data_IF_579033244580
#
_entry.id   IF_579033244580
#
_cell.length_a   1.000
_cell.length_b   1.000
_cell.length_c   1.000
_cell.angle_alpha   90.00
_cell.angle_beta   90.00
_cell.angle_gamma   90.00
#
_symmetry.space_group_name_H-M   'P 1'
#
loop_
_entity.id
_entity.type
_entity.pdbx_description
1 polymer ?
#
# COMPACT_ATOMS: atom_id res chain seq x y z
N UNK A 1 -20.93 -0.12 4.03
CA UNK A 1 -19.81 0.22 4.10
C UNK A 1 -19.50 1.36 5.14
N UNK A 2 -18.37 1.35 5.81
CA UNK A 2 -17.97 2.15 6.91
C UNK A 2 -16.52 2.88 6.44
N UNK A 3 -16.41 4.09 6.38
CA UNK A 3 -15.41 4.71 5.79
C UNK A 3 -14.66 5.63 7.75
N UNK A 4 -13.12 5.42 7.80
CA UNK A 4 -12.48 5.54 8.47
C UNK A 4 -11.54 6.56 7.93
N UNK A 5 -11.21 8.20 8.40
CA UNK A 5 -10.01 8.59 7.86
C UNK A 5 -9.24 8.15 8.65
N UNK A 6 -7.74 8.58 8.15
CA UNK A 6 -6.74 8.28 8.69
C UNK A 6 -5.86 9.40 9.34
N UNK A 7 -6.43 10.14 10.30
CA UNK A 7 -5.75 11.26 10.79
C UNK A 7 -4.16 10.68 11.40
N UNK A 8 -3.43 11.76 9.88
CA UNK A 8 -2.01 11.16 10.17
C UNK A 8 -0.96 11.38 11.22
N UNK A 9 -1.56 12.38 12.26
CA UNK A 9 -1.39 13.25 13.48
C UNK A 9 -1.31 12.29 14.57
N UNK A 10 -2.65 11.02 14.38
CA UNK A 10 -2.79 10.51 15.19
C UNK A 10 -2.55 8.61 15.46
N UNK A 11 -3.04 7.84 15.90
CA UNK A 11 -2.63 6.63 16.42
C UNK A 11 -3.34 5.82 14.73
N UNK A 12 -2.58 4.92 14.62
CA UNK A 12 -3.28 4.46 13.03
C UNK A 12 -4.47 3.35 13.57
N UNK A 13 -5.90 3.86 12.76
CA UNK A 13 -6.98 3.16 13.19
C UNK A 13 -6.69 1.45 12.83
N UNK A 14 -6.28 1.16 11.40
CA UNK A 14 -5.99 -0.49 11.20
C UNK A 14 -4.37 -0.17 10.19
N UNK A 15 -3.95 -1.41 10.64
CA UNK A 15 -2.82 -1.51 10.31
C UNK A 15 -2.83 -2.42 9.32
N UNK A 16 -2.22 -2.51 8.19
CA UNK A 16 -2.01 -2.86 7.16
C UNK A 16 -0.80 -4.06 6.72
N UNK A 17 0.35 -4.21 8.04
CA UNK A 17 0.92 -5.20 8.24
C UNK A 17 0.81 -6.57 7.83
N UNK A 18 1.23 -7.34 6.65
CA UNK A 18 1.10 -8.33 6.11
C UNK A 18 0.13 -8.63 5.31
N UNK A 19 -1.15 -7.50 5.31
CA UNK A 19 -1.97 -7.27 3.85
C UNK A 19 -1.28 -7.00 2.55
N UNK A 20 -2.38 -7.51 1.63
CA UNK A 20 -1.47 -7.50 0.05
C UNK A 20 -2.20 -6.44 -0.47
N UNK A 21 -2.06 -5.82 -1.30
CA UNK A 21 -2.37 -4.99 -2.46
C UNK A 21 -2.77 -5.62 -3.54
N UNK A 22 -3.57 -6.15 -4.00
CA UNK A 22 -4.11 -7.03 -4.85
C UNK A 22 -4.39 -6.53 -6.11
N UNK A 23 -4.83 -5.34 -6.05
CA UNK A 23 -5.15 -4.22 -7.53
C UNK A 23 -4.77 -3.04 -7.04
N UNK A 24 -4.09 -2.09 -8.04
CA UNK A 24 -4.58 -0.63 -7.52
C UNK A 24 -5.20 0.14 -8.76
N UNK A 25 -6.47 1.19 -8.54
CA UNK A 25 -7.11 1.27 -9.24
C UNK A 25 -7.05 3.14 -9.15
N UNK A 26 -6.62 3.64 -10.27
CA UNK A 26 -6.68 5.55 -10.41
C UNK A 26 -7.94 6.02 -11.56
N UNK A 27 -8.76 7.06 -11.01
CA UNK A 27 -9.36 7.91 -11.82
C UNK A 27 -10.08 8.70 -10.53
N UNK A 28 -10.17 9.97 -11.47
CA UNK A 28 -10.27 10.94 -10.87
C UNK A 28 -9.19 11.63 -9.79
N UNK A 29 -8.39 11.97 -9.61
CA UNK A 29 -7.64 11.69 -8.59
C UNK A 29 -7.38 11.36 -7.97
N UNK A 30 -8.03 9.88 -7.80
CA UNK A 30 -8.60 9.27 -6.75
C UNK A 30 -7.60 7.71 -6.56
N UNK A 31 -6.72 7.30 -5.67
CA UNK A 31 -5.97 6.22 -6.06
C UNK A 31 -6.62 5.21 -4.83
N UNK A 32 -7.26 3.85 -5.28
CA UNK A 32 -7.67 2.83 -4.75
C UNK A 32 -6.98 2.06 -4.93
N UNK A 33 -6.70 1.28 -3.38
CA UNK A 33 -6.21 0.05 -3.59
C UNK A 33 -7.22 -0.93 -2.29
N UNK A 34 -7.17 -1.97 -3.68
CA UNK A 34 -7.68 -3.19 -3.07
C UNK A 34 -7.16 -4.04 -2.46
N UNK A 35 -7.04 -4.10 -1.61
CA UNK A 35 -5.93 -5.14 -0.28
C UNK A 35 -7.17 -6.26 0.28
N UNK A 36 -6.53 -7.48 0.53
CA UNK A 36 -7.14 -8.86 0.99
C UNK A 36 -7.53 -8.62 2.49
N UNK A 37 -6.91 -7.72 3.29
CA UNK A 37 -7.27 -7.81 4.83
C UNK A 37 -6.90 -6.38 5.53
N UNK A 38 -7.77 -6.52 6.59
CA UNK A 38 -7.16 -5.04 7.38
C UNK A 38 -7.08 -5.54 8.94
N UNK A 39 -6.11 -5.00 9.73
CA UNK A 39 -6.35 -5.31 10.89
C UNK A 39 -6.47 -4.36 12.05
N UNK A 40 -7.34 -4.38 12.77
CA UNK A 40 -7.58 -3.75 13.80
C UNK A 40 -7.28 -4.55 15.52
N UNK A 41 -6.65 -3.60 16.16
CA UNK A 41 -5.71 -3.94 17.54
C UNK A 41 -6.56 -3.31 18.20
N UNK A 42 -7.53 -4.17 19.41
CA UNK A 42 -8.34 -4.14 20.12
C UNK A 42 -8.01 -3.88 21.70
N UNK A 43 -8.38 -3.58 22.83
CA UNK A 43 -8.32 -4.22 24.01
C UNK A 43 -8.63 -6.72 24.08
N UNK A 44 -9.90 -6.48 23.40
CA UNK A 44 -10.44 -7.50 23.36
C UNK A 44 -9.66 -8.42 22.11
N UNK A 45 -8.08 -7.95 21.65
CA UNK A 45 -7.85 -8.95 20.46
C UNK A 45 -7.63 -7.87 19.11
N UNK A 46 -6.79 -9.18 18.37
CA UNK A 46 -6.89 -8.70 17.12
C UNK A 46 -8.49 -8.88 15.85
N UNK A 47 -8.91 -7.95 14.84
CA UNK A 47 -10.06 -8.17 14.20
C UNK A 47 -9.30 -7.96 12.82
N UNK A 48 -9.88 -8.65 11.94
CA UNK A 48 -10.06 -8.66 10.43
C UNK A 48 -11.09 -8.18 9.78
N UNK A 49 -10.67 -7.57 8.94
CA UNK A 49 -11.63 -6.63 8.20
C UNK A 49 -11.74 -6.95 6.91
N UNK A 50 -12.55 -7.14 5.76
CA UNK A 50 -12.49 -6.74 4.20
C UNK A 50 -12.51 -5.31 3.90
N UNK A 51 -11.87 -4.88 2.97
CA UNK A 51 -12.01 -3.16 2.55
C UNK A 51 -11.21 -2.74 1.64
N UNK A 52 -11.14 -1.45 1.27
CA UNK A 52 -10.33 -0.94 0.39
C UNK A 52 -9.72 0.42 1.17
N UNK A 53 -8.13 0.75 1.01
CA UNK A 53 -7.71 2.02 1.09
C UNK A 53 -7.40 2.82 0.10
N UNK A 54 -8.27 4.06 0.29
CA UNK A 54 -8.80 5.30 -0.92
C UNK A 54 -7.94 6.30 -0.19
N UNK A 55 -7.03 7.05 -0.81
CA UNK A 55 -6.23 8.47 -1.09
C UNK A 55 -7.08 9.47 -1.91
N UNK A 56 -7.59 10.84 -1.58
CA UNK A 56 -8.01 11.25 -2.11
C UNK A 56 -6.92 12.17 -2.81
N UNK A 57 -7.02 12.99 -4.02
CA UNK A 57 -6.58 14.32 -4.29
C UNK A 57 -4.87 13.32 -4.41
N UNK A 58 -4.84 12.46 -5.26
CA UNK A 58 -3.40 11.83 -5.14
C UNK A 58 -2.94 12.46 -6.91
N UNK A 59 -1.64 12.87 -6.76
CA UNK A 59 -0.97 13.17 -8.25
C UNK A 59 -0.07 11.81 -8.26
N UNK A 60 -0.17 10.85 -9.37
CA UNK A 60 0.86 10.21 -9.63
C UNK A 60 2.27 10.53 -9.87
N UNK A 61 2.27 11.44 -10.76
CA UNK A 61 3.92 11.60 -11.05
C UNK A 61 4.96 12.53 -9.73
N UNK A 62 4.30 11.78 -8.50
CA UNK A 62 5.11 12.29 -7.24
C UNK A 62 4.90 11.10 -6.33
N UNK A 63 4.19 10.02 -7.02
CA UNK A 63 3.99 8.25 -6.82
C UNK A 63 5.22 7.57 -7.54
N UNK A 64 6.01 6.74 -6.72
CA UNK A 64 6.78 5.54 -7.60
C UNK A 64 6.87 4.57 -6.50
N UNK A 65 7.28 3.35 -7.95
CA UNK A 65 6.99 1.94 -6.67
C UNK A 65 8.98 1.49 -7.49
N UNK A 66 9.38 1.15 -6.31
CA UNK A 66 11.35 0.78 -5.89
C UNK A 66 11.03 -0.74 -6.15
N UNK A 67 11.65 -1.66 -7.03
CA UNK A 67 11.48 -3.24 -7.31
C UNK A 67 12.90 -3.67 -7.51
N UNK A 68 13.01 -4.33 -6.11
CA UNK A 68 14.76 -4.96 -5.95
C UNK A 68 14.71 -5.87 -6.73
N UNK A 69 16.01 -6.63 -7.28
CA UNK A 69 16.33 -7.67 -8.00
C UNK A 69 16.09 -9.10 -7.02
N UNK A 70 16.24 -9.23 -5.78
CA UNK A 70 16.16 -9.95 -4.87
C UNK A 70 15.37 -9.42 -3.58
N UNK A 71 14.72 -10.37 -2.16
CA UNK A 71 14.61 -9.97 -0.96
C UNK A 71 16.01 -9.21 -0.18
N UNK A 72 15.62 -8.39 0.37
CA UNK A 72 16.75 -7.12 1.17
C UNK A 72 16.74 -7.22 2.34
N UNK A 73 17.43 -7.75 3.47
CA UNK A 73 17.14 -7.35 4.50
C UNK A 73 18.33 -6.74 4.92
N UNK A 74 19.67 -6.92 4.48
CA UNK A 74 20.83 -6.75 4.60
C UNK A 74 21.84 -6.49 3.71
N UNK A 75 23.18 -5.71 3.48
CA UNK A 75 23.94 -5.94 2.02
C UNK A 75 23.39 -5.02 0.74
N UNK A 76 24.02 -5.44 -0.29
CA UNK A 76 24.42 -4.63 -1.36
C UNK A 76 23.33 -5.29 -2.35
N UNK A 77 22.31 -4.30 -3.18
CA UNK A 77 21.02 -4.77 -3.81
C UNK A 77 21.24 -3.44 -5.07
N UNK A 78 20.27 -4.28 -6.21
CA UNK A 78 20.40 -3.52 -7.39
C UNK A 78 18.79 -3.76 -7.57
N UNK A 79 18.17 -3.01 -8.73
CA UNK A 79 16.50 -2.96 -8.87
C UNK A 79 16.33 -1.43 -10.02
N UNK A 80 14.66 -1.35 -10.23
CA UNK A 80 14.28 -0.40 -10.75
C UNK A 80 13.45 0.62 -9.99
N UNK A 81 13.33 2.30 -10.64
CA UNK A 81 12.53 2.92 -10.20
C UNK A 81 11.99 2.90 -11.00
N UNK A 82 10.33 2.94 -10.59
CA UNK A 82 9.23 3.36 -11.55
C UNK A 82 7.95 4.04 -11.17
N UNK A 83 7.66 4.93 -12.44
CA UNK A 83 6.03 5.68 -11.52
C UNK A 83 4.91 4.38 -11.51
N UNK A 84 4.09 4.93 -10.21
CA UNK A 84 3.19 3.98 -10.14
C UNK A 84 2.01 3.93 -10.99
N UNK A 85 1.96 5.12 -12.20
CA UNK A 85 1.16 5.20 -13.36
C UNK A 85 1.80 3.52 -14.13
N UNK A 86 3.32 3.41 -14.42
CA UNK A 86 3.66 2.78 -14.67
C UNK A 86 3.30 0.96 -14.04
N UNK A 87 3.21 1.16 -12.69
CA UNK A 87 3.30 0.15 -12.23
C UNK A 87 1.76 -0.70 -12.15
N UNK A 88 0.91 0.21 -12.57
CA UNK A 88 -0.64 0.07 -12.38
C UNK A 88 -0.71 -0.71 -13.69
N UNK A 89 -0.25 -0.12 -14.98
CA UNK A 89 -0.27 -0.82 -16.12
C UNK A 89 0.63 -1.80 -16.16
N UNK A 90 1.95 -2.21 -16.23
CA UNK A 90 2.56 -3.50 -16.51
C UNK A 90 2.67 -4.81 -15.18
N UNK A 91 2.45 -4.26 -13.83
CA UNK A 91 2.16 -5.39 -13.05
C UNK A 91 0.81 -5.67 -12.33
N UNK A 92 -0.51 -5.31 -13.06
CA UNK A 92 -1.60 -5.99 -12.60
C UNK A 92 -1.59 -7.33 -12.11
N UNK A 93 -0.56 -8.04 -12.46
CA UNK A 93 -0.70 -9.50 -12.09
C UNK A 93 -0.29 -10.44 -10.51
N UNK A 94 0.48 -8.84 -9.88
CA UNK A 94 1.38 -8.93 -8.92
C UNK A 94 0.44 -8.39 -7.64
N UNK A 95 1.31 -9.00 -6.62
CA UNK A 95 0.73 -8.74 -5.41
C UNK A 95 2.05 -8.19 -3.99
N UNK A 96 1.40 -7.12 -3.81
CA UNK A 96 2.37 -6.10 -2.98
C UNK A 96 1.88 -6.66 -1.62
N UNK A 97 2.94 -7.10 -0.63
CA UNK A 97 2.73 -7.85 0.61
C UNK A 97 3.41 -6.81 1.40
N UNK A 98 2.34 -5.73 2.29
CA UNK A 98 3.02 -4.92 3.18
C UNK A 98 3.66 -5.16 4.67
N UNK A 99 5.08 -4.84 4.52
CA UNK A 99 6.05 -5.63 6.27
C UNK A 99 6.14 -4.25 6.89
N UNK A 100 5.88 -3.06 6.41
CA UNK A 100 6.04 -1.62 7.22
C UNK A 100 5.22 -0.80 6.49
N UNK A 101 5.11 -0.14 7.47
CA UNK A 101 3.65 1.30 6.81
C UNK A 101 4.59 2.34 7.51
N UNK A 102 4.94 3.63 6.82
CA UNK A 102 4.99 5.21 7.10
C UNK A 102 4.19 6.15 6.74
N UNK A 103 3.37 6.91 7.67
CA UNK A 103 2.95 8.01 7.55
C UNK A 103 3.11 9.13 8.04
N UNK A 104 3.64 10.17 6.48
CA UNK A 104 4.45 11.70 7.12
C UNK A 104 3.68 12.72 6.04
N UNK A 105 3.37 13.95 6.54
CA UNK A 105 2.80 14.34 5.84
C UNK A 105 2.31 14.39 4.89
N UNK A 106 2.52 14.50 3.32
CA UNK A 106 1.39 13.92 2.19
C UNK A 106 1.99 12.68 1.74
N UNK A 107 2.85 12.57 2.73
CA UNK A 107 3.50 10.67 2.26
C UNK A 107 3.33 9.57 2.82
N UNK A 108 2.58 8.66 1.96
CA UNK A 108 2.67 7.36 2.41
C UNK A 108 3.55 6.28 1.75
N UNK A 109 4.79 5.85 3.05
CA UNK A 109 5.43 4.25 2.27
C UNK A 109 4.87 3.08 2.92
N UNK A 110 4.77 2.35 1.53
CA UNK A 110 4.75 0.80 2.18
C UNK A 110 5.96 -0.25 1.61
N UNK A 111 6.20 -0.28 2.36
CA UNK A 111 7.88 -1.52 2.15
C UNK A 111 7.50 -3.17 2.70
N UNK A 112 8.16 -4.18 1.39
CA UNK A 112 7.17 -5.11 1.73
C UNK A 112 7.77 -6.10 0.57
N UNK A 113 6.90 -6.97 0.19
CA UNK A 113 7.41 -8.27 -0.86
C UNK A 113 6.89 -7.94 -2.56
N UNK A 114 7.27 -7.69 -3.39
CA UNK A 114 6.30 -8.38 -4.50
C UNK A 114 6.18 -9.66 -4.90
N UNK A 115 5.21 -9.84 -4.91
CA UNK A 115 5.01 -11.23 -5.19
C UNK A 115 4.68 -11.65 -6.87
N UNK A 116 5.07 -12.49 -7.65
CA UNK A 116 4.49 -12.96 -9.08
C UNK A 116 4.25 -14.29 -9.10
N UNK A 117 3.55 -15.07 -9.30
CA UNK A 117 2.77 -16.35 -9.51
C UNK A 117 4.06 -17.43 -10.05
N UNK A 118 4.68 -18.55 -9.30
CA UNK A 118 5.64 -19.07 -9.52
C UNK A 118 6.56 -18.62 -9.53
N UNK A 119 6.83 -17.84 -8.79
CA UNK A 119 8.79 -17.07 -8.55
C UNK A 119 8.82 -16.74 -7.65
N UNK A 120 9.48 -16.86 -6.85
CA UNK A 120 9.91 -16.00 -5.68
C UNK A 120 9.88 -14.50 -5.31
N UNK A 121 10.00 -13.86 -4.27
CA UNK A 121 9.43 -12.65 -4.17
C UNK A 121 10.63 -11.87 -4.14
N UNK A 122 10.72 -10.12 -4.51
CA UNK A 122 11.44 -9.28 -4.10
C UNK A 122 11.05 -8.28 -3.48
N UNK A 123 12.29 -7.41 -2.86
CA UNK A 123 11.59 -6.31 -1.81
C UNK A 123 11.01 -5.43 -3.07
N UNK A 124 10.51 -4.41 -2.45
CA UNK A 124 9.84 -3.14 -3.42
C UNK A 124 9.65 -2.31 -1.59
N UNK A 125 9.41 -1.25 -2.15
CA UNK A 125 9.09 0.47 -1.43
C UNK A 125 8.69 1.19 -2.38
N UNK A 126 6.78 1.18 -2.06
CA UNK A 126 5.73 2.03 -2.65
C UNK A 126 5.47 3.74 -2.24
N UNK A 127 5.58 4.80 -2.96
CA UNK A 127 5.64 5.60 -2.30
C UNK A 127 4.22 6.05 -3.30
N UNK A 128 3.44 6.46 -2.12
CA UNK A 128 1.96 7.33 -2.47
C UNK A 128 2.12 8.64 -2.04
N UNK A 129 1.87 9.87 -2.59
CA UNK A 129 1.50 11.37 -2.07
C UNK A 129 0.33 11.39 -2.57
N UNK A 130 -0.26 12.35 -1.58
CA UNK A 130 -1.61 12.78 -1.64
C UNK A 130 -1.53 13.90 -0.81
N UNK A 131 -3.12 15.15 -1.33
CA UNK A 131 -2.88 16.08 -0.29
C UNK A 131 -4.44 15.91 0.41
N UNK A 132 -5.31 14.80 -0.44
CA UNK A 132 -6.64 14.35 0.69
C UNK A 132 -6.59 13.73 1.52
N UNK A 133 -7.64 13.39 2.25
CA UNK A 133 -7.68 12.25 2.94
C UNK A 133 -6.96 11.02 2.80
N UNK A 134 -6.80 10.00 3.74
CA UNK A 134 -6.63 8.75 3.49
C UNK A 134 -7.74 8.02 4.21
N UNK A 135 -8.12 7.00 3.82
CA UNK A 135 -9.99 6.36 4.10
C UNK A 135 -9.61 4.97 4.25
N UNK A 136 -9.71 4.41 4.83
CA UNK A 136 -10.16 2.67 4.95
C UNK A 136 -11.68 3.03 4.84
N UNK A 137 -11.85 1.93 3.80
CA UNK A 137 -13.20 1.83 3.40
C UNK A 137 -13.64 0.27 3.73
N UNK A 138 -14.22 0.05 5.19
CA UNK A 138 -14.39 -1.20 5.64
C UNK A 138 -15.60 -1.84 4.85
N UNK A 139 -16.12 -3.11 4.30
CA UNK A 139 -17.22 -3.41 3.70
C UNK A 139 -17.73 -4.43 4.98
N UNK A 140 -19.06 -4.15 5.07
CA UNK A 140 -19.71 -4.43 6.58
C UNK A 140 -20.09 -6.32 6.73
#
# INVERSE_FOLDING_TARGET
MMDFIHDRSSNIPFSLHDSKIKKIIFNDDILTLKIDKLFQYTENGEKKYSGDVVFYVSDLDECSVWIFDKIVYEGDFSGKAIGLKEYIENFSGMEFEILTEGYFGYNTTYTGWLWEEGKEPVSAAMYIWNTGDMVYRIDE
#
